data_IF_864024023236
#
_entry.id   IF_864024023236
#
_cell.length_a   1.000
_cell.length_b   1.000
_cell.length_c   1.000
_cell.angle_alpha   90.00
_cell.angle_beta   90.00
_cell.angle_gamma   90.00
#
_symmetry.space_group_name_H-M   'P 1'
#
loop_
_entity.id
_entity.type
_entity.pdbx_description
1 polymer ?
#
# COMPACT_ATOMS: atom_id res chain seq x y z
N UNK A 1 -73.26 -32.26 -20.49
CA UNK A 1 -71.97 -31.37 -19.72
C UNK A 1 -70.65 -32.39 -19.68
N UNK A 2 -70.13 -32.82 -19.71
CA UNK A 2 -68.49 -33.45 -19.39
C UNK A 2 -67.67 -32.94 -18.76
N UNK A 3 -67.71 -33.45 -17.79
CA UNK A 3 -66.80 -32.11 -16.64
C UNK A 3 -65.11 -33.43 -16.61
N UNK A 4 -64.47 -33.14 -17.49
CA UNK A 4 -63.27 -33.66 -17.88
C UNK A 4 -61.85 -33.16 -16.63
N UNK A 5 -61.47 -34.52 -15.93
CA UNK A 5 -60.50 -34.05 -14.99
C UNK A 5 -59.35 -33.73 -15.12
N UNK A 6 -59.02 -32.60 -14.77
CA UNK A 6 -57.14 -31.82 -14.88
C UNK A 6 -56.39 -32.85 -14.26
N UNK A 7 -55.05 -33.00 -14.51
CA UNK A 7 -54.09 -33.95 -14.22
C UNK A 7 -53.43 -33.02 -13.11
N UNK A 8 -53.22 -33.60 -12.44
CA UNK A 8 -52.53 -33.31 -10.54
C UNK A 8 -51.11 -33.31 -10.83
N UNK A 9 -50.54 -32.22 -11.37
CA UNK A 9 -49.28 -31.97 -11.17
C UNK A 9 -48.85 -32.32 -9.74
N UNK A 10 -47.63 -32.90 -9.75
CA UNK A 10 -46.98 -33.53 -8.62
C UNK A 10 -45.64 -33.02 -8.63
N UNK A 11 -46.60 -31.46 -7.04
CA UNK A 11 -45.31 -30.77 -7.01
C UNK A 11 -44.12 -31.46 -6.32
N UNK A 12 -43.04 -31.56 -6.60
CA UNK A 12 -42.04 -32.04 -6.13
C UNK A 12 -41.37 -30.66 -5.25
N UNK A 13 -40.96 -31.41 -3.64
CA UNK A 13 -40.68 -30.23 -3.10
C UNK A 13 -38.65 -30.21 -3.33
N UNK A 14 -38.82 -28.88 -3.84
CA UNK A 14 -37.69 -28.55 -3.47
C UNK A 14 -36.21 -28.90 -2.50
N UNK A 15 -35.28 -29.94 -2.66
CA UNK A 15 -35.23 -30.70 -1.28
C UNK A 15 -33.59 -29.09 -0.22
N UNK A 16 -34.25 -28.42 -0.93
CA UNK A 16 -33.12 -27.40 -0.92
C UNK A 16 -33.61 -26.48 -0.03
N UNK A 17 -33.97 -26.24 1.57
CA UNK A 17 -34.38 -24.97 2.02
C UNK A 17 -33.62 -23.86 1.96
N UNK A 18 -34.50 -22.84 1.40
CA UNK A 18 -33.70 -21.36 0.67
C UNK A 18 -32.62 -20.98 1.64
N UNK A 19 -32.39 -21.21 2.73
CA UNK A 19 -31.30 -20.98 3.64
C UNK A 19 -29.81 -21.40 3.30
N UNK A 20 -29.61 -22.72 2.82
CA UNK A 20 -28.47 -23.40 2.17
C UNK A 20 -28.35 -22.87 0.71
N UNK A 21 -28.77 -22.45 0.13
CA UNK A 21 -28.33 -21.42 -1.57
C UNK A 21 -27.80 -20.30 -1.05
N UNK A 22 -28.75 -19.72 0.04
CA UNK A 22 -28.18 -18.30 0.61
C UNK A 22 -26.24 -18.42 1.25
N UNK A 23 -26.50 -19.89 2.14
CA UNK A 23 -25.27 -20.30 2.62
C UNK A 23 -24.20 -20.39 1.32
N UNK A 24 -24.27 -21.17 0.43
CA UNK A 24 -23.73 -21.42 -0.24
C UNK A 24 -23.04 -20.47 -1.56
N UNK A 25 -24.08 -19.50 -1.60
CA UNK A 25 -23.75 -18.53 -2.71
C UNK A 25 -22.43 -17.31 -1.35
N UNK A 26 -22.90 -16.94 -0.13
CA UNK A 26 -21.76 -16.31 0.76
C UNK A 26 -20.49 -17.27 0.62
N UNK A 27 -20.83 -18.41 0.68
CA UNK A 27 -19.56 -19.33 0.70
C UNK A 27 -18.62 -18.87 -0.47
N UNK A 28 -19.42 -18.57 -1.25
CA UNK A 28 -18.51 -18.67 -2.81
C UNK A 28 -18.19 -17.47 -2.86
N UNK A 29 -18.67 -16.48 -2.49
CA UNK A 29 -18.62 -15.10 -2.45
C UNK A 29 -17.48 -14.76 -1.81
N UNK A 30 -17.06 -15.63 -0.42
CA UNK A 30 -16.02 -15.38 0.28
C UNK A 30 -14.72 -16.08 -0.38
N UNK A 31 -15.32 -16.92 -0.94
CA UNK A 31 -13.97 -18.30 -1.80
C UNK A 31 -13.74 -17.57 -2.95
N UNK A 32 -14.09 -16.34 -3.70
CA UNK A 32 -14.05 -15.40 -4.65
C UNK A 32 -13.38 -14.12 -4.33
N UNK A 33 -13.72 -13.69 -3.03
CA UNK A 33 -13.33 -12.53 -3.00
C UNK A 33 -11.80 -12.37 -1.84
N UNK A 34 -11.75 -13.78 -1.19
CA UNK A 34 -10.71 -13.78 -0.12
C UNK A 34 -9.33 -13.86 -1.41
N UNK A 35 -9.30 -14.37 -2.27
CA UNK A 35 -8.17 -14.80 -3.06
C UNK A 35 -7.57 -13.27 -3.48
N UNK A 36 -8.65 -12.25 -4.53
CA UNK A 36 -8.58 -11.03 -4.79
C UNK A 36 -7.73 -9.88 -3.13
N UNK A 37 -7.47 -10.67 -2.15
CA UNK A 37 -6.65 -10.23 -1.01
C UNK A 37 -5.76 -11.00 -1.12
N UNK A 38 -5.31 -11.84 -1.16
CA UNK A 38 -4.58 -12.75 -1.38
C UNK A 38 -3.37 -12.32 -2.33
N UNK A 39 -3.69 -11.27 -2.97
CA UNK A 39 -2.57 -10.79 -3.63
C UNK A 39 -1.33 -9.50 -2.79
N UNK A 40 -0.79 -10.23 -1.73
CA UNK A 40 0.04 -9.79 -0.99
C UNK A 40 1.08 -9.24 -1.77
N UNK A 41 1.26 -8.91 -3.05
CA UNK A 41 2.55 -8.45 -4.05
C UNK A 41 3.63 -8.37 -2.81
N UNK A 42 4.33 -9.17 -3.41
CA UNK A 42 5.74 -9.43 -2.44
C UNK A 42 6.03 -8.02 -2.03
N UNK A 43 5.99 -7.31 -0.47
CA UNK A 43 6.33 -5.61 -0.07
C UNK A 43 8.04 -6.13 0.00
N UNK A 44 8.71 -5.58 -1.16
CA UNK A 44 10.08 -5.57 -0.87
C UNK A 44 9.92 -4.05 -0.20
N UNK A 45 10.61 -4.44 0.91
CA UNK A 45 10.82 -3.04 1.49
C UNK A 45 12.55 -2.52 1.32
N UNK A 46 12.12 -1.91 1.00
CA UNK A 46 13.64 -1.07 0.19
C UNK A 46 13.95 -0.03 1.13
N UNK A 47 14.95 -0.59 1.67
CA UNK A 47 15.95 0.25 2.78
C UNK A 47 16.80 1.81 2.01
N UNK A 48 15.76 2.67 1.97
CA UNK A 48 16.27 3.88 1.94
C UNK A 48 17.29 4.60 2.63
N UNK A 49 18.84 3.74 2.58
CA UNK A 49 19.79 4.64 3.65
C UNK A 49 20.28 5.74 2.60
N UNK A 50 20.11 6.58 3.56
CA UNK A 50 20.19 8.52 2.99
C UNK A 50 21.79 7.86 3.99
N UNK A 51 22.52 8.52 2.67
CA UNK A 51 24.33 8.55 2.94
C UNK A 51 24.45 9.85 4.19
N UNK A 52 24.65 9.37 5.00
CA UNK A 52 25.08 10.61 6.24
C UNK A 52 25.82 11.35 5.84
N UNK A 53 25.13 12.94 5.85
CA UNK A 53 25.58 14.08 6.05
C UNK A 53 27.09 14.55 6.02
N UNK A 54 27.57 13.52 5.06
CA UNK A 54 28.97 14.23 5.05
C UNK A 54 29.46 15.69 5.12
N UNK A 55 30.21 16.35 5.81
CA UNK A 55 30.35 18.13 6.10
C UNK A 55 31.77 18.10 4.53
N UNK A 56 31.25 18.07 3.25
CA UNK A 56 32.09 18.52 2.21
C UNK A 56 32.50 19.72 2.37
N UNK A 57 33.56 20.11 3.21
CA UNK A 57 34.62 21.53 3.25
C UNK A 57 34.20 21.74 1.43
N UNK A 58 34.11 22.93 0.83
CA UNK A 58 34.46 23.62 -0.43
C UNK A 58 33.39 23.06 -1.23
N UNK A 59 31.94 23.33 -1.39
CA UNK A 59 31.19 23.80 -1.86
C UNK A 59 30.93 24.80 -2.16
N UNK A 60 31.37 26.08 -2.87
CA UNK A 60 30.19 27.29 -2.34
C UNK A 60 29.42 27.99 -2.78
N UNK A 61 28.37 26.95 -2.83
CA UNK A 61 26.58 27.33 -2.49
C UNK A 61 26.44 26.50 -1.73
N UNK A 62 26.43 27.08 -0.25
CA UNK A 62 25.86 26.39 0.40
C UNK A 62 25.07 25.31 0.15
N UNK A 63 24.79 23.91 0.79
CA UNK A 63 24.36 22.85 0.96
C UNK A 63 22.86 23.30 1.28
N UNK A 64 21.57 22.96 0.75
CA UNK A 64 20.55 23.36 1.37
C UNK A 64 20.21 22.59 2.22
N UNK A 65 20.54 22.54 3.16
CA UNK A 65 20.85 21.47 4.68
C UNK A 65 20.82 22.71 5.68
N UNK A 66 21.90 23.40 5.19
CA UNK A 66 21.93 24.81 6.15
C UNK A 66 21.21 25.91 5.70
N UNK A 67 20.48 25.60 4.64
CA UNK A 67 20.11 27.14 4.32
C UNK A 67 18.68 27.44 5.66
N UNK A 68 18.54 28.61 5.48
CA UNK A 68 17.20 29.22 6.88
C UNK A 68 15.62 29.15 6.16
N UNK A 69 15.05 28.68 6.36
CA UNK A 69 13.58 28.58 5.56
C UNK A 69 13.61 30.11 4.87
N UNK A 70 13.88 31.31 5.10
CA UNK A 70 14.31 32.66 4.41
C UNK A 70 15.14 32.29 2.70
N UNK A 71 16.32 31.49 3.12
CA UNK A 71 17.08 31.44 1.67
C UNK A 71 16.41 30.33 1.01
N UNK A 72 15.35 29.22 1.77
CA UNK A 72 14.85 28.69 0.65
C UNK A 72 13.54 28.83 0.38
N UNK A 73 12.57 29.83 0.73
CA UNK A 73 12.18 31.11 -0.28
C UNK A 73 12.56 31.74 -0.86
N UNK A 74 13.54 32.51 -0.48
CA UNK A 74 14.17 32.71 -2.21
C UNK A 74 14.93 31.84 -3.27
N UNK A 75 15.24 30.42 -3.08
CA UNK A 75 15.82 29.95 -3.52
C UNK A 75 15.28 29.62 -5.32
N UNK A 76 13.65 29.26 -5.04
CA UNK A 76 13.01 29.34 -6.56
C UNK A 76 11.40 29.51 -5.56
N UNK A 77 10.63 29.44 -6.95
CA UNK A 77 9.29 29.66 -6.37
C UNK A 77 9.04 28.24 -6.42
N UNK A 78 8.31 28.00 -5.26
CA UNK A 78 8.04 26.63 -5.42
C UNK A 78 6.23 26.55 -5.36
N UNK A 79 5.87 24.96 -5.67
CA UNK A 79 4.60 25.24 -5.93
C UNK A 79 4.14 24.10 -4.66
N UNK A 80 3.24 24.42 -3.56
CA UNK A 80 3.52 24.05 -2.22
C UNK A 80 2.17 23.28 -2.73
N UNK A 81 2.77 21.59 -1.83
CA UNK A 81 1.59 20.75 -1.51
C UNK A 81 1.56 20.38 -0.38
N UNK A 82 0.83 20.21 0.68
CA UNK A 82 1.11 19.52 1.94
C UNK A 82 -0.32 17.82 1.68
N UNK A 83 1.08 16.70 2.45
CA UNK A 83 -0.04 15.85 2.44
C UNK A 83 -0.16 15.67 3.88
N UNK A 84 -1.88 15.51 4.78
CA UNK A 84 -2.33 15.27 5.84
C UNK A 84 -1.95 13.91 6.58
N UNK A 85 -2.13 13.29 6.10
CA UNK A 85 -2.52 11.93 6.06
C UNK A 85 -4.22 11.57 6.06
N UNK A 86 -5.06 12.40 5.30
CA UNK A 86 -6.12 12.34 5.20
C UNK A 86 -6.21 11.75 3.71
N UNK A 87 -6.68 10.77 3.46
CA UNK A 87 -6.56 9.50 2.86
C UNK A 87 -7.73 10.16 1.24
N UNK A 88 -8.61 10.86 1.97
CA UNK A 88 -9.82 11.80 0.69
C UNK A 88 -9.20 12.83 0.38
N UNK A 89 -8.26 13.95 1.08
CA UNK A 89 -7.77 15.10 0.63
C UNK A 89 -6.40 14.40 -0.08
N UNK A 90 -5.63 14.07 0.22
CA UNK A 90 -4.26 13.42 -0.25
C UNK A 90 -4.58 12.76 -1.55
N UNK A 91 -5.92 12.25 -1.45
CA UNK A 91 -6.16 11.82 -3.21
C UNK A 91 -5.91 13.00 -3.75
N UNK A 92 -6.62 13.91 -3.79
CA UNK A 92 -6.59 14.88 -4.91
C UNK A 92 -5.02 15.36 -4.64
N UNK A 93 -4.95 16.08 -3.81
CA UNK A 93 -3.28 16.58 -3.68
C UNK A 93 -2.17 15.64 -4.26
N UNK A 94 -2.32 14.38 -3.95
CA UNK A 94 -1.39 13.29 -4.90
C UNK A 94 -1.46 13.30 -6.35
N UNK A 95 -2.67 13.74 -6.61
CA UNK A 95 -3.15 13.41 -8.33
C UNK A 95 -2.19 15.03 -8.69
N UNK A 96 -2.71 15.94 -8.53
CA UNK A 96 -1.90 17.49 -8.71
C UNK A 96 -0.81 17.47 -8.58
N UNK A 97 -0.18 16.20 -7.66
CA UNK A 97 1.29 16.69 -7.82
C UNK A 97 1.96 15.84 -8.98
N UNK A 98 1.28 14.47 -8.88
CA UNK A 98 2.00 13.60 -10.17
C UNK A 98 2.00 14.68 -11.49
N UNK A 99 0.47 15.73 -11.84
CA UNK A 99 0.40 16.17 -12.70
C UNK A 99 1.91 17.31 -12.87
N UNK A 100 1.68 18.40 -11.47
CA UNK A 100 3.20 18.80 -11.12
C UNK A 100 4.36 17.62 -11.67
N UNK A 101 4.88 16.48 -11.16
CA UNK A 101 5.77 15.99 -12.01
C UNK A 101 6.45 15.78 -13.40
N UNK A 102 5.16 15.51 -13.81
CA UNK A 102 5.20 15.22 -14.91
C UNK A 102 5.16 16.61 -15.69
N UNK A 103 5.11 17.83 -15.53
CA UNK A 103 5.61 19.17 -15.96
C UNK A 103 6.34 19.49 -15.86
N UNK A 104 7.23 19.36 -14.42
CA UNK A 104 8.32 19.99 -14.27
C UNK A 104 9.36 18.64 -15.24
N UNK A 105 9.41 17.10 -15.41
CA UNK A 105 9.87 16.40 -16.25
C UNK A 105 10.08 17.20 -17.84
N UNK A 106 8.66 17.19 -18.28
CA UNK A 106 8.59 17.65 -19.60
C UNK A 106 8.92 19.32 -19.48
N UNK A 107 9.44 20.16 -19.00
CA UNK A 107 10.04 21.01 -18.79
C UNK A 107 11.04 21.52 -17.52
N UNK A 108 12.31 20.96 -17.96
CA UNK A 108 13.69 20.75 -16.73
C UNK A 108 13.98 22.15 -16.24
N UNK A 109 13.95 23.14 -17.68
CA UNK A 109 14.55 24.79 -17.58
C UNK A 109 13.53 25.78 -17.07
N UNK A 110 12.64 25.36 -16.37
CA UNK A 110 11.71 26.06 -15.12
C UNK A 110 12.39 26.04 -13.89
N UNK A 111 12.25 27.47 -13.85
CA UNK A 111 12.67 28.28 -12.50
C UNK A 111 11.77 27.52 -11.13
N UNK A 112 10.81 26.68 -11.66
CA UNK A 112 9.49 26.31 -10.74
C UNK A 112 10.09 25.09 -9.95
N UNK A 113 10.00 24.83 -8.69
CA UNK A 113 10.43 23.54 -7.75
C UNK A 113 9.04 23.06 -7.24
N UNK A 114 8.89 21.84 -6.96
CA UNK A 114 8.05 21.62 -5.96
C UNK A 114 8.10 21.11 -4.71
N UNK A 115 7.34 21.52 -3.33
CA UNK A 115 7.53 21.38 -2.18
C UNK A 115 6.21 20.46 -1.65
N UNK A 116 6.56 19.78 -0.83
CA UNK A 116 5.59 18.80 -0.21
C UNK A 116 5.95 18.90 0.98
N UNK A 117 5.01 19.21 1.71
CA UNK A 117 4.67 19.30 3.30
C UNK A 117 4.07 17.74 3.28
N UNK A 118 4.58 17.28 4.76
CA UNK A 118 4.43 15.43 5.03
C UNK A 118 3.82 16.38 6.59
N UNK A 119 2.71 16.14 6.68
CA UNK A 119 1.89 16.40 8.14
C UNK A 119 2.01 15.42 8.99
N UNK A 120 1.43 15.55 10.21
CA UNK A 120 2.26 14.71 11.48
C UNK A 120 1.34 13.41 11.46
N UNK A 121 0.28 13.20 10.93
CA UNK A 121 -0.52 11.59 10.40
C UNK A 121 0.09 11.51 8.46
N UNK A 122 0.51 12.10 8.29
CA UNK A 122 1.12 11.41 6.66
C UNK A 122 1.79 10.09 6.93
N UNK A 123 1.57 9.31 6.35
CA UNK A 123 2.03 7.60 6.26
C UNK A 123 3.17 7.91 5.67
N UNK A 124 4.21 6.92 6.11
CA UNK A 124 5.72 6.39 5.31
C UNK A 124 5.38 6.55 3.48
N UNK A 125 4.42 5.23 3.56
CA UNK A 125 3.88 5.31 2.28
C UNK A 125 3.46 6.33 1.50
N UNK A 126 3.33 7.46 1.86
CA UNK A 126 3.35 8.76 0.77
C UNK A 126 4.79 9.71 0.34
N UNK A 127 5.76 9.36 1.46
CA UNK A 127 7.05 9.54 1.25
C UNK A 127 7.89 8.80 0.69
N UNK A 128 7.53 7.13 -0.02
CA UNK A 128 8.03 6.66 -0.55
C UNK A 128 7.86 6.83 -2.33
N UNK A 129 6.48 6.88 -2.10
CA UNK A 129 5.73 7.41 -3.16
C UNK A 129 6.56 8.63 -4.08
N UNK A 130 6.48 9.26 -3.01
CA UNK A 130 7.38 10.86 -3.50
C UNK A 130 8.68 10.16 -4.07
N UNK A 131 9.49 9.47 -3.57
CA UNK A 131 10.76 9.16 -4.25
C UNK A 131 10.46 8.14 -5.23
N UNK A 132 9.27 6.84 -5.52
CA UNK A 132 9.16 6.39 -6.57
C UNK A 132 8.63 7.39 -7.95
N UNK A 133 8.23 8.43 -7.95
CA UNK A 133 7.74 9.34 -8.43
C UNK A 133 8.93 10.43 -9.23
N UNK A 134 9.73 10.48 -8.09
CA UNK A 134 11.17 11.45 -8.57
C UNK A 134 11.88 9.89 -9.26
N UNK A 135 12.09 9.12 -8.89
CA UNK A 135 12.91 7.67 -9.81
C UNK A 135 12.34 7.53 -11.01
N UNK A 136 10.70 7.60 -11.12
CA UNK A 136 10.27 7.09 -12.54
C UNK A 136 10.42 8.16 -13.06
N UNK A 137 10.34 9.56 -13.06
CA UNK A 137 10.65 10.56 -13.77
C UNK A 137 12.06 11.45 -14.26
N UNK A 138 13.25 10.40 -13.50
CA UNK A 138 14.58 10.85 -13.74
C UNK A 138 14.53 11.86 -12.70
N UNK A 139 13.92 12.77 -12.30
CA UNK A 139 14.22 13.99 -11.38
C UNK A 139 15.25 13.53 -10.15
N UNK A 140 16.36 13.66 -10.41
CA UNK A 140 17.51 13.69 -9.97
C UNK A 140 17.85 14.21 -8.50
N UNK A 141 16.92 15.42 -8.25
CA UNK A 141 17.24 16.73 -7.34
C UNK A 141 16.09 16.99 -6.38
N UNK A 142 16.39 16.24 -5.54
CA UNK A 142 15.43 16.17 -4.64
C UNK A 142 16.48 16.29 -3.12
N UNK A 143 15.47 16.37 -1.90
CA UNK A 143 16.14 16.40 -1.08
C UNK A 143 14.82 16.41 0.24
N UNK A 144 15.10 15.75 1.20
CA UNK A 144 14.00 15.88 2.18
C UNK A 144 14.56 16.16 3.39
N UNK A 145 13.91 17.38 3.62
CA UNK A 145 14.01 18.45 4.92
C UNK A 145 13.26 17.99 6.80
N UNK A 146 14.09 16.66 7.16
CA UNK A 146 14.01 16.37 8.53
C UNK A 146 14.14 17.09 9.68
N UNK A 147 14.85 18.38 9.40
CA UNK A 147 15.40 19.24 10.33
C UNK A 147 14.36 20.33 10.83
N UNK A 148 13.60 21.14 10.10
CA UNK A 148 12.55 21.52 10.29
C UNK A 148 11.30 21.31 10.27
N UNK A 149 10.44 21.50 11.32
CA UNK A 149 8.94 20.55 11.29
C UNK A 149 8.10 22.08 10.87
N UNK A 150 7.05 21.28 9.62
CA UNK A 150 6.88 20.01 9.25
C UNK A 150 8.12 19.56 8.16
N UNK A 151 8.54 18.33 8.27
CA UNK A 151 8.97 17.14 7.44
C UNK A 151 8.67 17.79 5.69
N UNK A 152 9.70 17.91 5.31
CA UNK A 152 9.55 18.79 3.69
C UNK A 152 10.15 17.90 2.93
N UNK A 153 9.01 17.57 1.97
CA UNK A 153 10.29 16.77 0.67
C UNK A 153 10.21 18.36 -0.73
N UNK A 154 11.71 17.90 -0.79
CA UNK A 154 11.46 19.34 -1.62
C UNK A 154 12.39 18.70 -3.22
N UNK A 155 11.77 19.10 -4.21
CA UNK A 155 12.26 18.45 -6.12
C UNK A 155 11.99 19.76 -6.36
N UNK A 156 12.95 20.03 -7.41
CA UNK A 156 13.24 20.52 -8.20
C UNK A 156 14.44 20.22 -9.40
N UNK A 157 14.43 21.09 -10.93
CA UNK A 157 15.27 20.81 -11.51
C UNK A 157 16.74 21.89 -11.53
N UNK A 158 17.24 21.96 -12.61
CA UNK A 158 18.15 23.03 -13.31
C UNK A 158 18.09 23.53 -14.05
N UNK A 159 18.39 24.77 -14.17
CA UNK A 159 18.39 25.35 -15.51
C UNK A 159 19.76 24.96 -16.08
N UNK A 160 19.67 24.31 -17.44
CA UNK A 160 20.26 23.87 -18.28
C UNK A 160 22.06 24.10 -17.69
N UNK A 161 22.39 23.25 -16.91
CA UNK A 161 24.24 23.48 -16.81
C UNK A 161 24.61 21.83 -17.52
N UNK A 162 24.93 21.93 -18.78
CA UNK A 162 25.75 21.08 -19.44
C UNK A 162 26.88 20.69 -19.12
N UNK A 163 27.26 21.25 -17.78
CA UNK A 163 28.17 20.71 -16.62
C UNK A 163 27.80 19.66 -15.92
N UNK A 164 28.08 18.90 -16.00
CA UNK A 164 27.74 17.53 -14.78
C UNK A 164 28.60 17.75 -13.75
N UNK A 165 27.60 18.54 -12.62
CA UNK A 165 28.18 18.32 -10.99
C UNK A 165 26.92 17.15 -10.94
N UNK A 166 27.30 15.79 -11.46
CA UNK A 166 26.29 14.71 -10.73
C UNK A 166 26.45 14.95 -9.80
N UNK A 167 25.76 14.95 -8.61
CA UNK A 167 25.26 14.72 -7.19
C UNK A 167 25.02 13.27 -7.08
N UNK A 168 25.83 12.07 -7.87
CA UNK A 168 25.84 10.90 -8.29
C UNK A 168 26.81 10.29 -7.30
N UNK A 169 27.26 10.69 -6.12
CA UNK A 169 27.84 9.72 -5.22
C UNK A 169 27.11 9.50 -4.19
N UNK A 170 26.04 10.20 -3.91
CA UNK A 170 24.43 9.80 -2.54
C UNK A 170 24.23 8.85 -2.56
N UNK A 171 24.17 8.06 -3.71
CA UNK A 171 23.27 6.76 -3.74
C UNK A 171 24.49 5.82 -3.61
N UNK A 172 24.96 5.54 -2.67
CA UNK A 172 26.09 4.11 -2.41
C UNK A 172 25.11 3.23 -2.57
N UNK A 173 25.51 2.60 -3.71
CA UNK A 173 24.88 0.80 -4.37
C UNK A 173 25.22 0.66 -3.20
N UNK A 174 24.97 0.19 -1.70
CA UNK A 174 24.70 -1.11 -1.09
C UNK A 174 23.82 -1.96 -1.63
N UNK A 175 24.36 -3.07 -2.27
CA UNK A 175 23.97 -4.33 -2.68
C UNK A 175 22.91 -4.28 -2.01
N UNK A 176 21.77 -4.43 -1.83
CA UNK A 176 20.81 -4.68 -0.71
C UNK A 176 21.21 -6.41 -0.51
N UNK A 177 21.45 -6.87 0.67
CA UNK A 177 21.67 -8.13 0.73
C UNK A 177 20.66 -8.76 0.41
N UNK A 178 20.17 -9.64 -0.61
CA UNK A 178 19.11 -10.36 -1.44
C UNK A 178 18.32 -10.93 0.10
N UNK A 179 17.33 -10.20 -0.32
CA UNK A 179 16.06 -10.49 0.17
C UNK A 179 15.96 -12.20 0.74
N UNK A 180 16.30 -12.40 2.16
CA UNK A 180 15.91 -13.75 2.37
C UNK A 180 14.60 -14.13 2.24
N UNK A 181 14.44 -14.75 1.08
CA UNK A 181 13.25 -15.39 1.42
C UNK A 181 12.92 -16.37 1.91
N UNK A 182 11.88 -16.04 2.63
CA UNK A 182 11.52 -17.51 4.06
C UNK A 182 11.22 -18.67 3.29
N UNK A 183 12.11 -19.68 3.89
CA UNK A 183 11.63 -21.07 3.15
C UNK A 183 10.48 -21.36 3.36
N UNK A 184 9.64 -22.37 2.58
CA UNK A 184 8.27 -22.58 2.50
C UNK A 184 8.20 -23.21 4.00
N UNK A 185 9.49 -23.92 5.00
CA UNK A 185 8.79 -24.32 7.10
C UNK A 185 8.80 -22.79 7.62
N UNK A 186 9.61 -22.15 7.41
CA UNK A 186 9.27 -20.45 7.88
C UNK A 186 7.60 -19.96 7.29
N UNK A 187 7.39 -20.00 6.20
CA UNK A 187 5.98 -19.45 6.02
C UNK A 187 4.78 -20.22 6.75
N UNK A 188 5.27 -21.75 6.85
CA UNK A 188 4.04 -22.26 7.37
C UNK A 188 3.71 -22.07 8.94
N UNK A 189 5.52 -22.14 9.65
CA UNK A 189 5.58 -21.99 10.70
C UNK A 189 4.97 -20.44 10.88
N UNK A 190 5.39 -19.48 10.52
CA UNK A 190 4.65 -18.31 10.80
C UNK A 190 3.41 -18.39 10.34
N UNK A 191 2.53 -18.83 9.68
CA UNK A 191 1.39 -18.81 9.44
C UNK A 191 0.36 -19.87 10.82
N UNK A 192 1.25 -20.40 11.27
CA UNK A 192 0.59 -21.49 12.44
C UNK A 192 0.67 -20.87 13.52
N UNK A 193 2.23 -19.85 14.06
CA UNK A 193 1.72 -19.18 14.57
C UNK A 193 1.52 -17.82 15.15
N UNK A 194 0.50 -17.64 14.11
CA UNK A 194 -0.60 -16.39 14.25
C UNK A 194 -1.60 -16.92 14.52
N UNK A 195 -2.40 -18.31 13.47
CA UNK A 195 -3.70 -18.75 14.21
C UNK A 195 -3.60 -19.28 15.55
N UNK A 196 -2.47 -20.03 15.96
CA UNK A 196 -1.99 -20.06 17.19
C UNK A 196 -2.42 -19.06 18.18
N UNK A 197 -1.87 -18.09 17.63
CA UNK A 197 -2.22 -16.74 18.91
C UNK A 197 -4.03 -16.49 19.46
N UNK A 198 -3.61 -16.55 20.85
CA UNK A 198 -5.03 -16.26 21.28
C UNK A 198 -6.02 -15.13 21.21
N UNK A 199 -5.48 -14.28 20.51
CA UNK A 199 -6.17 -13.11 20.23
C UNK A 199 -6.88 -12.98 19.02
N UNK A 200 -6.51 -14.26 17.68
CA UNK A 200 -7.40 -14.25 16.92
C UNK A 200 -8.29 -15.50 16.75
N UNK A 201 -8.50 -15.94 18.11
CA UNK A 201 -9.69 -16.47 17.99
C UNK A 201 -10.35 -16.56 19.35
N UNK A 202 -10.23 -15.85 20.28
CA UNK A 202 -11.15 -15.87 21.33
C UNK A 202 -12.35 -14.91 20.31
N UNK A 203 -12.17 -13.69 19.23
CA UNK A 203 -13.77 -13.47 18.99
C UNK A 203 -14.64 -13.94 18.48
N UNK A 204 -13.58 -15.42 17.84
CA UNK A 204 -14.32 -16.63 17.28
C UNK A 204 -15.38 -17.17 18.16
N UNK A 205 -15.06 -17.47 19.41
CA UNK A 205 -16.08 -17.85 20.47
C UNK A 205 -16.93 -17.05 21.20
N UNK A 206 -17.30 -15.60 20.47
CA UNK A 206 -18.11 -14.90 21.16
C UNK A 206 -19.69 -15.06 20.68
N UNK A 207 -20.76 -15.12 21.57
CA UNK A 207 -22.16 -15.86 21.72
C UNK A 207 -22.48 -16.32 20.07
N UNK A 208 -21.93 -14.60 19.53
CA UNK A 208 -22.78 -14.54 18.29
C UNK A 208 -22.40 -15.26 17.10
N UNK A 209 -20.68 -15.62 17.29
CA UNK A 209 -20.05 -16.62 16.28
C UNK A 209 -20.42 -18.21 16.89
N UNK A 210 -20.60 -18.69 18.01
CA UNK A 210 -20.36 -19.88 18.84
C UNK A 210 -21.07 -20.90 17.70
N UNK A 211 -22.81 -20.25 17.54
CA UNK A 211 -23.69 -21.34 16.80
C UNK A 211 -23.11 -21.25 15.61
N UNK A 212 -23.11 -20.34 14.91
CA UNK A 212 -22.55 -20.94 13.51
C UNK A 212 -21.16 -21.39 13.30
N UNK A 213 -20.57 -21.63 14.00
CA UNK A 213 -18.97 -22.60 14.09
C UNK A 213 -19.85 -23.78 14.31
N UNK A 214 -20.50 -24.21 15.19
CA UNK A 214 -21.03 -25.57 15.74
C UNK A 214 -21.49 -25.86 14.30
N UNK A 215 -22.49 -25.31 14.27
CA UNK A 215 -23.08 -25.89 12.94
C UNK A 215 -21.91 -26.25 11.81
N UNK A 216 -21.57 -25.10 11.28
CA UNK A 216 -19.96 -25.89 10.53
C UNK A 216 -19.04 -26.81 10.64
N UNK A 217 -19.02 -26.98 12.06
CA UNK A 217 -18.36 -28.07 12.33
C UNK A 217 -19.10 -29.34 12.34
N UNK A 218 -20.61 -29.07 12.54
CA UNK A 218 -21.41 -30.23 12.24
C UNK A 218 -22.03 -30.74 10.66
N UNK A 219 -21.96 -29.87 9.92
CA UNK A 219 -22.02 -30.30 8.60
C UNK A 219 -20.62 -30.77 8.27
N UNK A 220 -19.28 -29.88 8.26
CA UNK A 220 -18.22 -31.00 8.17
C UNK A 220 -17.82 -32.09 8.84
N UNK A 221 -18.09 -32.75 9.78
CA UNK A 221 -18.64 -33.55 10.53
C UNK A 221 -19.07 -35.05 10.23
N UNK A 222 -20.18 -34.66 9.75
CA UNK A 222 -20.90 -35.41 9.33
C UNK A 222 -21.06 -35.43 7.19
N UNK A 223 -20.50 -35.01 6.96
CA UNK A 223 -19.80 -35.02 4.77
C UNK A 223 -18.58 -36.04 5.45
N UNK A 224 -17.69 -35.57 6.39
CA UNK A 224 -16.16 -36.46 6.66
C UNK A 224 -16.57 -37.90 7.13
N UNK A 225 -17.82 -38.13 7.70
CA UNK A 225 -18.63 -39.78 8.32
C UNK A 225 -18.87 -40.69 7.14
N UNK A 226 -19.89 -39.04 6.12
CA UNK A 226 -20.14 -39.53 5.05
C UNK A 226 -18.97 -40.40 3.91
N UNK A 227 -18.38 -39.55 3.59
CA UNK A 227 -17.12 -40.10 2.89
C UNK A 227 -16.22 -41.32 3.53
N UNK A 228 -16.20 -41.32 4.41
CA UNK A 228 -15.97 -42.44 5.39
C UNK A 228 -16.37 -43.88 5.56
N UNK A 229 -17.61 -43.54 5.08
CA UNK A 229 -18.46 -44.82 4.94
C UNK A 229 -19.09 -45.67 3.82
N UNK A 230 -18.32 -44.69 2.53
CA UNK A 230 -17.91 -45.24 1.21
C UNK A 230 -16.63 -45.61 1.00
#
# INVERSE_FOLDING_TARGET
>A
MLLLPLPRRHRRRLLLPPGLLALAWLLWLGCVAVPQLRGMKQQTVMQITMPPLLESGNLSWGRPYDASVLELEHFRPWQNFKLTGNLWLDYFDLRTLLAAYRQLHSFPNDEDGIRVTLGPQSTYGHLVQLYDWANQYELKRYWLDIRHEPITFYLYTVKGSTAGIALWNDVVNIDAPPPVRPTSKARILNWLSLISAPATYIPLLTPDWRNSLLLLLLIGSLNAVRIWRR
#
